data_IF_334392994981
#
_entry.id   IF_334392994981
#
_cell.length_a   1.000
_cell.length_b   1.000
_cell.length_c   1.000
_cell.angle_alpha   90.00
_cell.angle_beta   90.00
_cell.angle_gamma   90.00
#
_symmetry.space_group_name_H-M   'P 1'
#
loop_
_entity.id
_entity.type
_entity.pdbx_description
1 polymer ?
#
# COMPACT_ATOMS: atom_id res chain seq x y z
N UNK A 1 -24.02 73.88 -18.36
CA UNK A 1 -24.93 73.23 -19.68
C UNK A 1 -24.00 72.57 -20.29
N UNK A 2 -23.00 71.68 -20.36
CA UNK A 2 -22.47 70.98 -21.40
C UNK A 2 -21.93 69.39 -21.29
N UNK A 3 -22.71 68.51 -21.54
CA UNK A 3 -22.30 67.44 -21.58
C UNK A 3 -21.66 66.85 -22.80
N UNK A 4 -19.92 66.56 -22.32
CA UNK A 4 -19.12 65.72 -23.22
C UNK A 4 -19.58 64.66 -23.77
N UNK A 5 -19.91 64.44 -24.91
CA UNK A 5 -20.34 63.45 -25.91
C UNK A 5 -19.22 62.19 -25.80
N UNK A 6 -18.86 60.83 -25.53
CA UNK A 6 -18.17 60.09 -25.72
C UNK A 6 -18.14 59.78 -27.75
N UNK A 7 -17.05 59.64 -28.18
CA UNK A 7 -17.25 59.01 -29.38
C UNK A 7 -17.44 57.05 -29.47
N UNK A 8 -18.20 56.60 -30.14
CA UNK A 8 -18.47 55.09 -30.44
C UNK A 8 -17.08 54.08 -30.75
N UNK A 9 -17.19 53.35 -30.18
CA UNK A 9 -16.04 52.15 -30.15
C UNK A 9 -16.73 51.24 -31.36
N UNK A 10 -15.71 51.57 -32.18
CA UNK A 10 -16.62 49.55 -33.30
C UNK A 10 -16.44 48.53 -32.57
N UNK A 11 -17.27 47.66 -32.47
CA UNK A 11 -17.22 46.27 -32.23
C UNK A 11 -16.64 45.38 -33.34
N UNK A 12 -15.50 45.23 -33.04
CA UNK A 12 -14.65 43.60 -33.62
C UNK A 12 -15.66 42.21 -33.68
N UNK A 13 -17.04 42.03 -34.41
CA UNK A 13 -17.32 41.19 -34.40
C UNK A 13 -17.77 40.90 -36.16
N UNK A 14 -16.62 40.68 -36.79
CA UNK A 14 -17.05 39.70 -37.86
C UNK A 14 -15.82 38.85 -38.42
N UNK A 15 -16.04 37.45 -38.48
CA UNK A 15 -15.67 36.19 -39.06
C UNK A 15 -14.29 36.00 -38.94
N UNK A 16 -14.23 34.84 -38.23
CA UNK A 16 -14.50 33.16 -38.99
C UNK A 16 -14.48 32.23 -38.01
N UNK A 17 -15.72 31.34 -38.81
CA UNK A 17 -16.06 29.98 -38.30
C UNK A 17 -14.73 29.14 -38.60
N UNK A 18 -14.82 28.14 -37.54
CA UNK A 18 -13.95 26.77 -37.73
C UNK A 18 -13.48 26.92 -38.45
N UNK A 19 -12.41 25.74 -38.28
CA UNK A 19 -12.76 24.21 -37.77
C UNK A 19 -12.11 24.23 -36.28
N UNK A 20 -12.88 24.40 -35.47
CA UNK A 20 -12.53 23.18 -34.68
C UNK A 20 -11.87 22.19 -34.68
N UNK A 21 -10.31 22.02 -34.34
CA UNK A 21 -9.73 21.27 -34.42
C UNK A 21 -10.14 20.15 -33.46
N UNK A 22 -10.35 18.92 -33.92
CA UNK A 22 -11.03 17.72 -33.68
C UNK A 22 -10.24 17.37 -31.77
N UNK A 23 -11.38 17.22 -30.95
CA UNK A 23 -11.14 16.95 -29.95
C UNK A 23 -10.12 15.78 -29.98
N UNK A 24 -8.67 16.04 -30.39
CA UNK A 24 -8.07 15.41 -29.43
C UNK A 24 -8.19 14.32 -28.48
N UNK A 25 -9.13 14.31 -27.37
CA UNK A 25 -9.46 12.94 -26.60
C UNK A 25 -9.02 11.69 -27.12
N UNK A 26 -7.11 11.46 -27.46
CA UNK A 26 -6.90 10.19 -27.59
C UNK A 26 -6.40 9.93 -26.49
N UNK A 27 -7.23 9.13 -25.67
CA UNK A 27 -7.82 7.55 -25.98
C UNK A 27 -6.41 6.88 -25.10
N UNK A 28 -5.38 7.81 -23.97
CA UNK A 28 -4.38 6.67 -23.86
C UNK A 28 -4.53 6.71 -21.68
N UNK A 29 -5.63 6.66 -21.24
CA UNK A 29 -5.70 6.39 -19.81
C UNK A 29 -6.68 5.08 -19.68
N UNK A 30 -5.88 3.74 -20.65
CA UNK A 30 -6.21 2.10 -20.16
C UNK A 30 -6.30 1.80 -18.62
N UNK A 31 -7.45 1.68 -18.40
CA UNK A 31 -7.31 1.81 -16.47
C UNK A 31 -6.61 0.42 -16.16
N UNK A 32 -5.07 0.71 -15.84
CA UNK A 32 -4.71 -0.47 -15.64
C UNK A 32 -5.36 -1.49 -14.81
N UNK A 33 -6.29 -2.13 -14.99
CA UNK A 33 -6.78 -3.24 -14.00
C UNK A 33 -5.96 -3.55 -12.96
N UNK A 34 -5.55 -2.59 -12.23
CA UNK A 34 -4.44 -3.05 -10.71
C UNK A 34 -5.87 -4.52 -10.17
N UNK A 35 -4.86 -5.55 -10.43
CA UNK A 35 -5.58 -6.13 -9.67
C UNK A 35 -5.14 -6.54 -8.25
N UNK A 36 -6.38 -5.95 -7.55
CA UNK A 36 -6.14 -5.75 -5.89
C UNK A 36 -6.05 -7.47 -5.71
N UNK A 37 -4.55 -7.76 -5.14
CA UNK A 37 -4.24 -8.71 -4.81
C UNK A 37 -5.34 -9.07 -3.34
N UNK A 38 -5.90 -10.49 -3.35
CA UNK A 38 -6.60 -10.48 -2.36
C UNK A 38 -6.54 -10.11 -0.77
N UNK A 39 -6.59 -9.79 0.00
CA UNK A 39 -6.81 -9.60 1.28
C UNK A 39 -5.80 -10.70 2.10
N UNK A 40 -4.89 -11.08 2.53
CA UNK A 40 -4.18 -12.16 3.11
C UNK A 40 -4.95 -12.11 4.36
N UNK A 41 -5.65 -13.62 5.08
CA UNK A 41 -6.39 -13.86 5.87
C UNK A 41 -5.14 -14.52 6.42
N UNK A 42 -4.81 -13.68 8.04
CA UNK A 42 -3.57 -14.31 9.04
C UNK A 42 -4.43 -15.13 10.21
N UNK A 43 -4.28 -16.27 10.41
CA UNK A 43 -4.79 -17.29 11.33
C UNK A 43 -4.47 -17.21 12.50
N UNK A 44 -4.65 -17.69 13.49
CA UNK A 44 -4.30 -17.84 15.20
C UNK A 44 -2.90 -17.60 14.98
N UNK A 45 -2.85 -16.34 16.43
CA UNK A 45 -1.01 -16.26 16.35
C UNK A 45 -0.45 -17.17 17.24
N UNK A 46 0.71 -17.76 17.17
CA UNK A 46 1.43 -18.50 18.12
C UNK A 46 3.11 -17.79 18.17
N UNK A 47 3.39 -18.42 19.88
CA UNK A 47 5.04 -17.68 19.96
C UNK A 47 5.82 -18.36 19.78
N UNK A 48 6.67 -18.15 19.49
CA UNK A 48 8.18 -18.29 18.57
C UNK A 48 9.31 -17.96 19.59
N UNK A 49 10.35 -18.44 20.24
CA UNK A 49 11.57 -18.12 20.90
C UNK A 49 12.69 -18.31 19.94
N UNK A 50 13.47 -16.78 20.04
CA UNK A 50 14.43 -17.29 19.19
C UNK A 50 15.92 -17.27 20.09
N UNK A 51 17.09 -17.92 20.28
CA UNK A 51 18.23 -17.78 20.97
C UNK A 51 19.35 -16.51 20.47
N UNK A 52 20.29 -16.70 21.10
CA UNK A 52 21.32 -16.15 20.98
C UNK A 52 21.85 -16.43 19.89
N UNK A 53 22.06 -17.58 19.07
CA UNK A 53 22.30 -18.48 17.77
C UNK A 53 22.01 -18.53 16.43
N UNK A 54 20.51 -17.76 16.80
CA UNK A 54 19.57 -17.63 15.61
C UNK A 54 18.71 -19.29 15.41
N UNK A 55 18.52 -19.47 16.13
CA UNK A 55 18.11 -20.96 16.91
C UNK A 55 16.49 -20.64 16.86
N UNK A 56 15.30 -21.21 16.65
CA UNK A 56 14.50 -20.97 16.42
C UNK A 56 12.97 -22.25 17.65
N UNK A 57 12.31 -21.88 18.39
CA UNK A 57 11.88 -22.62 18.79
C UNK A 57 10.08 -22.39 19.06
N UNK A 58 9.62 -23.28 19.11
CA UNK A 58 7.79 -23.18 19.27
C UNK A 58 6.69 -24.23 20.34
N UNK A 59 6.53 -23.15 21.22
CA UNK A 59 6.21 -24.36 21.83
C UNK A 59 4.84 -24.94 21.90
N UNK A 60 5.04 -26.59 21.73
CA UNK A 60 3.80 -27.42 20.91
C UNK A 60 3.85 -28.73 22.55
N UNK A 61 2.80 -29.01 22.45
CA UNK A 61 2.52 -30.11 23.77
C UNK A 61 3.37 -30.56 25.02
N UNK A 62 3.59 -29.12 25.50
CA UNK A 62 4.58 -28.84 27.02
C UNK A 62 6.13 -28.68 26.74
N UNK A 63 5.98 -28.91 25.49
CA UNK A 63 7.57 -28.99 25.09
C UNK A 63 8.26 -27.63 24.09
N UNK A 64 9.25 -27.49 24.06
CA UNK A 64 10.06 -26.44 23.03
C UNK A 64 10.69 -27.22 21.84
N UNK A 65 9.58 -27.27 20.80
CA UNK A 65 10.05 -27.61 19.62
C UNK A 65 10.92 -27.39 18.17
N UNK A 66 12.17 -27.32 17.69
CA UNK A 66 12.83 -26.43 17.05
C UNK A 66 11.86 -26.08 15.70
N UNK A 67 12.36 -24.91 15.07
CA UNK A 67 10.89 -24.55 14.26
C UNK A 67 12.33 -24.25 12.96
N UNK A 68 11.52 -23.30 11.86
CA UNK A 68 12.35 -22.72 10.97
C UNK A 68 13.03 -21.76 11.81
N UNK A 69 13.78 -20.40 11.16
CA UNK A 69 14.61 -19.70 11.39
C UNK A 69 13.76 -18.47 10.97
N UNK A 70 13.16 -17.14 11.95
CA UNK A 70 12.65 -16.24 11.76
C UNK A 70 13.14 -15.21 10.43
N UNK A 71 14.08 -15.28 10.11
CA UNK A 71 14.32 -14.64 8.52
C UNK A 71 13.49 -15.50 7.58
N UNK A 72 13.32 -16.78 7.60
CA UNK A 72 12.54 -17.88 6.70
C UNK A 72 10.70 -17.46 6.99
N UNK A 73 10.62 -17.49 8.29
CA UNK A 73 9.22 -17.05 8.32
C UNK A 73 8.59 -15.56 8.14
N UNK A 74 9.62 -14.62 8.52
CA UNK A 74 9.08 -13.14 7.81
C UNK A 74 9.10 -13.22 6.55
N UNK A 75 9.37 -14.31 5.36
CA UNK A 75 9.40 -14.09 4.12
C UNK A 75 7.65 -14.67 4.09
N UNK A 76 6.89 -15.21 4.76
CA UNK A 76 5.50 -16.00 4.61
C UNK A 76 4.47 -15.50 5.61
N UNK A 77 5.04 -15.09 6.37
CA UNK A 77 4.24 -14.95 7.90
C UNK A 77 4.21 -13.62 8.29
N UNK A 78 3.70 -12.89 9.00
CA UNK A 78 3.67 -11.97 9.62
C UNK A 78 4.46 -12.13 10.78
N UNK A 79 5.31 -11.09 11.56
CA UNK A 79 6.25 -11.89 12.45
C UNK A 79 6.26 -10.52 13.10
N UNK A 80 5.84 -10.42 14.52
CA UNK A 80 6.13 -9.47 15.57
C UNK A 80 7.00 -9.56 15.98
N UNK A 81 7.91 -8.88 17.20
CA UNK A 81 9.05 -9.47 18.01
C UNK A 81 8.33 -8.22 19.51
N UNK A 82 8.29 -9.12 20.27
CA UNK A 82 7.58 -8.71 21.27
C UNK A 82 8.75 -8.23 22.31
N UNK A 83 8.37 -7.21 23.51
CA UNK A 83 9.27 -6.38 24.43
C UNK A 83 9.85 -7.53 25.62
N UNK A 84 8.90 -8.92 25.62
CA UNK A 84 9.16 -9.67 26.49
C UNK A 84 10.37 -10.64 26.81
N UNK A 85 11.42 -11.30 26.98
CA UNK A 85 12.12 -12.30 26.93
C UNK A 85 11.75 -13.40 27.55
N UNK A 86 12.27 -14.82 26.76
CA UNK A 86 11.69 -16.01 27.43
C UNK A 86 13.39 -16.99 27.79
N UNK A 87 13.53 -16.59 29.10
CA UNK A 87 14.81 -17.22 29.24
C UNK A 87 15.64 -16.76 28.35
N UNK A 88 16.03 -15.44 28.49
CA UNK A 88 17.05 -15.03 27.44
C UNK A 88 16.84 -15.10 25.88
N UNK A 89 16.14 -15.81 25.54
CA UNK A 89 15.70 -15.54 24.21
C UNK A 89 14.41 -14.33 23.60
N UNK A 90 14.65 -14.24 22.29
CA UNK A 90 13.67 -13.56 21.97
C UNK A 90 12.61 -13.70 21.67
N UNK A 91 11.24 -13.67 22.36
CA UNK A 91 10.29 -13.36 21.57
C UNK A 91 9.16 -13.04 20.92
N UNK A 92 8.89 -14.18 19.78
CA UNK A 92 7.85 -13.72 18.96
C UNK A 92 6.64 -13.94 18.66
N UNK A 93 5.51 -12.66 18.17
CA UNK A 93 4.15 -13.45 17.48
C UNK A 93 4.25 -13.85 16.25
N UNK A 94 3.73 -14.68 15.67
CA UNK A 94 3.79 -15.64 14.35
C UNK A 94 2.58 -15.63 14.16
N UNK A 95 2.02 -15.22 13.31
CA UNK A 95 0.74 -15.42 12.32
C UNK A 95 1.03 -16.32 10.69
N UNK A 96 0.89 -16.98 10.50
CA UNK A 96 0.62 -17.94 9.43
C UNK A 96 -0.59 -17.58 8.66
N UNK A 97 -0.19 -17.37 7.30
CA UNK A 97 -1.67 -17.12 6.19
C UNK A 97 -2.56 -18.51 6.96
N UNK A 98 -3.86 -18.38 6.96
CA UNK A 98 -4.50 -19.64 6.80
C UNK A 98 -5.38 -20.30 5.25
#
# INVERSE_FOLDING_TARGET
MAQKRRAPIPNKRQVARAPQSEVRRSLLASPVLMERAEPIVYGKPFIVAEDSSKNTFVYKQGAWVPHDSIAEIRKTCLVKELPQRLNNMIRYEVRAPE
#
